data_IF_819867830623
#
_entry.id   IF_819867830623
#
_cell.length_a   1.000
_cell.length_b   1.000
_cell.length_c   1.000
_cell.angle_alpha   90.00
_cell.angle_beta   90.00
_cell.angle_gamma   90.00
#
_symmetry.space_group_name_H-M   'P 1'
#
loop_
_entity.id
_entity.type
_entity.pdbx_description
1 polymer ?
#
# COMPACT_ATOMS: atom_id res chain seq x y z
N UNK A 1 -3.90 -14.40 8.03
CA UNK A 1 -3.09 -14.67 8.23
C UNK A 1 -2.07 -13.44 7.83
N UNK A 2 -1.09 -12.72 8.70
CA UNK A 2 -0.71 -11.88 8.52
C UNK A 2 0.98 -12.23 7.27
N UNK A 3 1.06 -12.21 6.83
CA UNK A 3 2.35 -12.84 5.92
C UNK A 3 3.54 -11.83 6.44
N UNK A 4 4.61 -12.60 7.08
CA UNK A 4 5.87 -12.30 6.91
C UNK A 4 6.19 -10.97 5.98
N UNK A 5 6.03 -11.35 5.08
CA UNK A 5 6.58 -10.33 3.84
C UNK A 5 6.18 -9.45 3.81
N UNK A 6 4.87 -8.94 4.37
CA UNK A 6 4.67 -7.65 4.70
C UNK A 6 4.78 -6.63 5.41
N UNK A 7 5.89 -7.31 6.20
CA UNK A 7 6.76 -6.42 6.84
C UNK A 7 9.10 -6.46 6.76
N UNK A 8 8.96 -6.78 5.27
CA UNK A 8 9.80 -7.45 4.99
C UNK A 8 10.31 -6.08 3.72
N UNK A 9 11.36 -6.03 3.41
CA UNK A 9 12.08 -4.63 2.11
C UNK A 9 12.88 -4.01 3.05
N UNK A 10 13.54 -2.85 2.49
CA UNK A 10 14.22 -1.55 2.43
C UNK A 10 13.88 -0.27 2.62
N UNK A 11 14.63 0.53 3.74
CA UNK A 11 14.47 1.94 3.54
C UNK A 11 15.53 2.37 2.99
N UNK A 12 14.65 3.25 2.15
CA UNK A 12 15.49 4.28 0.99
C UNK A 12 16.10 5.47 1.81
N UNK A 13 16.94 6.06 1.04
CA UNK A 13 17.69 7.03 1.67
C UNK A 13 16.97 7.89 0.46
N UNK A 14 17.28 8.95 1.56
CA UNK A 14 16.53 10.52 0.84
C UNK A 14 15.58 11.28 2.02
N UNK A 15 15.69 12.53 1.80
CA UNK A 15 15.16 13.61 2.60
C UNK A 15 13.32 13.87 2.23
N UNK A 16 12.42 13.38 2.72
CA UNK A 16 10.68 13.79 2.21
C UNK A 16 10.81 15.61 2.30
N UNK A 17 10.37 16.01 1.18
CA UNK A 17 10.69 17.57 0.65
C UNK A 17 9.01 17.89 1.19
N UNK A 18 7.73 17.45 1.57
CA UNK A 18 6.57 18.17 1.65
C UNK A 18 6.99 18.38 3.49
N UNK A 19 5.45 18.61 3.81
CA UNK A 19 5.25 19.07 5.16
C UNK A 19 4.58 17.94 6.33
N UNK A 20 4.53 18.31 7.28
CA UNK A 20 3.96 17.85 8.36
C UNK A 20 2.67 18.20 8.68
N UNK A 21 1.26 18.03 8.70
CA UNK A 21 0.01 19.23 8.85
C UNK A 21 -0.86 18.26 9.51
N UNK A 22 -2.39 18.74 9.74
CA UNK A 22 -3.22 18.37 10.24
C UNK A 22 -4.27 18.54 8.69
N UNK A 23 -4.95 17.61 8.24
CA UNK A 23 -5.91 18.01 6.96
C UNK A 23 -6.82 16.79 7.46
N UNK A 24 -8.26 17.24 7.65
CA UNK A 24 -9.54 17.03 7.78
C UNK A 24 -9.27 16.14 9.11
N UNK A 25 -9.00 16.59 9.82
CA UNK A 25 -8.95 15.50 11.40
C UNK A 25 -7.38 15.08 11.89
N UNK A 26 -6.91 14.69 10.77
CA UNK A 26 -6.29 13.56 10.63
C UNK A 26 -4.86 14.38 10.35
N UNK A 27 -3.51 13.82 11.32
CA UNK A 27 -2.31 14.25 11.14
C UNK A 27 -1.92 13.50 9.63
N UNK A 28 -1.25 13.95 9.10
CA UNK A 28 -0.70 14.30 7.32
C UNK A 28 0.42 14.23 7.16
N UNK A 29 1.17 13.60 6.05
CA UNK A 29 2.40 14.23 5.28
C UNK A 29 1.62 14.99 3.68
N UNK A 30 1.94 16.40 3.98
CA UNK A 30 1.31 16.60 2.36
C UNK A 30 2.38 16.99 1.44
N UNK A 31 2.41 16.74 0.30
CA UNK A 31 3.35 17.85 -0.92
C UNK A 31 2.61 18.13 -2.13
N UNK A 32 3.06 18.90 -2.74
CA UNK A 32 2.50 19.49 -4.04
C UNK A 32 3.69 19.66 -4.70
N UNK A 33 3.78 19.95 -6.07
CA UNK A 33 4.64 20.59 -7.18
C UNK A 33 5.08 21.24 -6.87
N UNK A 34 6.70 21.33 -6.84
CA UNK A 34 7.87 22.96 -6.81
C UNK A 34 6.99 23.50 -7.55
N UNK A 35 6.62 23.98 -8.52
CA UNK A 35 6.40 24.79 -9.67
C UNK A 35 4.23 24.97 -9.52
N UNK A 36 4.11 25.79 -10.09
CA UNK A 36 2.77 25.54 -10.67
C UNK A 36 1.50 25.29 -10.06
N UNK A 37 -0.11 25.35 -10.78
CA UNK A 37 -0.96 24.79 -10.10
C UNK A 37 -0.66 23.30 -10.38
N UNK A 38 -1.40 22.08 -9.08
CA UNK A 38 -1.91 21.08 -9.33
C UNK A 38 -3.02 21.04 -9.82
N UNK A 39 -2.86 19.48 -10.77
CA UNK A 39 -3.73 19.23 -11.47
C UNK A 39 -5.04 18.06 -11.39
N UNK A 40 -4.92 17.94 -9.98
CA UNK A 40 -5.87 16.91 -8.93
C UNK A 40 -4.79 16.50 -7.51
N UNK A 41 -5.83 15.47 -6.82
CA UNK A 41 -5.24 15.13 -5.81
C UNK A 41 -5.39 13.56 -5.65
N UNK A 42 -4.32 13.19 -5.22
CA UNK A 42 -3.41 11.71 -4.64
C UNK A 42 -3.80 11.32 -3.48
N UNK A 43 -4.74 10.69 -2.91
CA UNK A 43 -4.63 10.29 -1.53
C UNK A 43 -3.85 8.94 -1.39
N UNK A 44 -2.69 9.11 -0.79
CA UNK A 44 -1.97 7.36 -0.77
C UNK A 44 -2.42 6.77 1.12
N UNK A 45 -3.11 5.68 0.53
CA UNK A 45 -3.30 5.10 1.88
C UNK A 45 -2.30 3.90 2.02
N UNK A 46 -1.51 3.96 2.66
CA UNK A 46 -0.02 3.51 3.52
C UNK A 46 0.00 1.93 3.24
N UNK A 47 1.41 1.13 3.24
CA UNK A 47 1.44 0.15 3.51
C UNK A 47 1.53 -0.05 5.41
N UNK A 48 1.55 -0.85 5.90
CA UNK A 48 2.01 -1.29 7.74
C UNK A 48 3.09 -0.37 8.16
N UNK A 49 3.47 0.44 7.71
CA UNK A 49 4.56 1.30 8.13
C UNK A 49 3.97 2.54 8.30
N UNK A 50 2.75 2.67 7.54
CA UNK A 50 2.33 4.12 7.70
C UNK A 50 2.32 5.45 7.58
N UNK A 51 2.59 6.33 7.48
CA UNK A 51 2.41 7.58 7.37
C UNK A 51 3.71 8.42 7.27
N UNK A 52 4.56 8.11 8.03
CA UNK A 52 5.80 8.54 9.12
C UNK A 52 6.82 7.44 8.22
N UNK A 53 6.25 6.51 7.56
CA UNK A 53 7.55 5.79 6.41
C UNK A 53 8.43 6.74 6.14
N UNK A 54 9.40 6.90 5.53
CA UNK A 54 9.88 7.46 5.12
C UNK A 54 9.98 7.02 3.53
N UNK A 55 9.83 6.04 2.83
CA UNK A 55 9.83 5.60 1.70
C UNK A 55 8.03 6.21 1.09
N UNK A 56 7.02 5.70 1.98
CA UNK A 56 5.62 6.59 1.04
C UNK A 56 5.99 7.71 1.47
N UNK A 57 6.80 8.65 2.11
CA UNK A 57 6.92 10.22 2.29
C UNK A 57 7.56 10.61 0.52
N UNK A 58 8.58 9.81 0.49
CA UNK A 58 9.46 10.05 -0.51
C UNK A 58 8.95 9.64 -1.96
N UNK A 59 7.77 8.33 -1.86
CA UNK A 59 6.70 8.26 -2.82
C UNK A 59 5.81 9.03 -2.76
N UNK A 60 5.11 10.07 -2.19
CA UNK A 60 4.72 10.99 -2.00
C UNK A 60 4.82 12.39 -3.02
N UNK A 61 6.68 12.59 -2.90
CA UNK A 61 7.08 13.48 -3.16
C UNK A 61 7.56 13.42 -4.91
N UNK A 62 7.01 12.30 -5.25
CA UNK A 62 7.68 11.99 -6.49
C UNK A 62 6.09 11.80 -7.60
N UNK A 63 5.40 11.48 -6.59
CA UNK A 63 3.70 11.68 -7.21
C UNK A 63 3.45 12.78 -7.10
N UNK A 64 4.17 13.67 -5.99
CA UNK A 64 3.59 15.14 -6.60
C UNK A 64 4.05 16.32 -7.23
N UNK A 65 5.86 15.78 -7.91
CA UNK A 65 6.86 16.15 -8.68
C UNK A 65 6.55 15.83 -10.13
N UNK A 66 6.68 14.64 -10.52
CA UNK A 66 6.54 14.23 -11.54
C UNK A 66 4.86 14.20 -12.03
N UNK A 67 3.83 14.04 -11.41
CA UNK A 67 2.89 13.94 -11.75
C UNK A 67 1.76 15.35 -11.69
N UNK A 68 2.67 15.90 -10.98
CA UNK A 68 1.77 17.31 -10.31
C UNK A 68 0.45 17.38 -10.15
N UNK A 69 0.77 16.55 -8.69
CA UNK A 69 -0.52 16.11 -8.20
C UNK A 69 -0.21 17.17 -6.42
N UNK A 70 -1.48 17.05 -5.88
CA UNK A 70 -1.31 17.84 -4.66
C UNK A 70 -1.49 16.36 -3.78
N UNK A 71 -0.29 15.85 -2.95
CA UNK A 71 -0.52 14.67 -2.04
C UNK A 71 -0.71 14.43 -0.88
N UNK A 72 -1.46 14.20 -0.71
CA UNK A 72 -2.30 13.74 0.76
C UNK A 72 -1.75 11.81 1.38
N UNK A 73 -1.16 12.20 2.38
CA UNK A 73 -0.28 10.83 2.99
C UNK A 73 -0.58 11.41 4.63
N UNK A 74 -2.23 10.51 4.89
CA UNK A 74 -3.07 10.74 6.39
C UNK A 74 -2.41 9.53 7.31
N UNK A 75 -2.30 9.89 8.43
CA UNK A 75 -2.51 8.79 9.59
C UNK A 75 -4.03 7.71 9.68
N UNK A 76 -3.85 6.86 8.56
CA UNK A 76 -5.22 6.57 8.94
C UNK A 76 -5.09 5.54 10.09
N UNK A 77 -3.90 5.14 10.64
CA UNK A 77 -3.87 3.86 11.65
C UNK A 77 -3.53 4.85 13.07
N UNK A 78 -3.80 5.79 13.08
CA UNK A 78 -4.13 6.59 14.38
C UNK A 78 -2.59 6.75 15.28
N UNK A 79 -1.67 6.22 15.02
CA UNK A 79 -0.51 5.98 15.54
C UNK A 79 0.12 4.35 15.41
N UNK A 80 -0.90 3.57 15.13
CA UNK A 80 -0.54 2.46 15.51
C UNK A 80 0.35 1.81 13.97
N UNK A 81 0.56 2.51 13.13
CA UNK A 81 1.60 1.50 12.20
C UNK A 81 2.54 1.00 13.08
N UNK A 82 2.81 -0.19 12.46
CA UNK A 82 3.99 -1.56 12.49
C UNK A 82 5.58 -0.29 12.64
N UNK A 83 5.80 -0.66 13.80
CA UNK A 83 7.25 0.12 13.68
C UNK A 83 8.18 -0.15 12.54
N UNK A 84 9.38 0.79 11.84
CA UNK A 84 9.99 0.29 11.20
C UNK A 84 11.13 -0.57 11.66
N UNK A 85 11.48 -0.57 12.71
CA UNK A 85 12.20 -1.80 13.05
C UNK A 85 11.88 -3.24 13.13
N UNK A 86 10.23 -3.56 12.58
CA UNK A 86 9.95 -4.88 12.24
C UNK A 86 11.12 -5.38 10.95
N UNK A 87 11.36 -4.45 9.90
CA UNK A 87 11.90 -4.66 8.78
C UNK A 87 13.43 -5.79 8.98
N UNK A 88 13.82 -5.02 10.04
CA UNK A 88 14.98 -5.72 10.50
C UNK A 88 14.74 -7.04 11.29
N UNK A 89 13.35 -6.84 11.83
CA UNK A 89 13.84 -8.12 12.64
C UNK A 89 13.34 -9.71 11.76
N UNK A 90 12.33 -8.74 10.99
CA UNK A 90 11.69 -9.77 9.97
C UNK A 90 12.98 -10.62 9.00
N UNK A 91 13.78 -9.68 8.55
CA UNK A 91 14.65 -9.48 7.23
C UNK A 91 15.62 -10.92 8.33
N UNK A 92 15.88 -10.86 9.55
CA UNK A 92 16.65 -11.82 10.62
C UNK A 92 15.78 -13.10 10.74
N UNK A 93 14.67 -12.98 11.03
CA UNK A 93 14.43 -14.29 10.82
C UNK A 93 13.57 -15.24 9.50
N UNK A 94 13.72 -14.21 8.26
CA UNK A 94 13.56 -15.11 7.50
C UNK A 94 14.83 -15.35 7.02
N UNK A 95 15.90 -15.25 7.65
CA UNK A 95 17.77 -15.29 6.76
C UNK A 95 17.69 -16.47 7.66
N UNK A 96 17.54 -17.65 8.49
CA UNK A 96 17.75 -18.11 9.95
C UNK A 96 16.79 -19.61 9.52
N UNK A 97 15.41 -19.53 8.44
CA UNK A 97 14.52 -20.11 8.70
C UNK A 97 13.66 -20.34 10.41
N UNK A 98 14.36 -19.56 11.40
CA UNK A 98 13.77 -19.18 12.40
C UNK A 98 12.96 -19.83 12.59
N UNK A 99 11.63 -19.44 11.67
CA UNK A 99 9.89 -19.52 12.22
C UNK A 99 9.89 -21.24 11.59
N UNK A 100 10.14 -21.69 10.94
CA UNK A 100 10.67 -23.29 10.15
C UNK A 100 11.17 -24.39 11.57
N UNK A 101 12.32 -23.59 12.21
CA UNK A 101 12.95 -24.17 13.19
C UNK A 101 12.25 -24.63 14.39
N UNK A 102 11.38 -23.28 14.71
CA UNK A 102 10.88 -23.09 16.12
C UNK A 102 9.70 -23.59 15.88
N UNK A 103 8.80 -24.05 15.11
CA UNK A 103 7.69 -25.00 14.83
C UNK A 103 8.37 -26.58 14.58
N UNK A 104 9.57 -26.79 14.08
CA UNK A 104 9.73 -28.49 14.12
C UNK A 104 10.18 -29.18 15.24
N UNK A 105 11.53 -27.65 16.36
CA UNK A 105 12.24 -28.52 17.30
C UNK A 105 12.06 -27.50 18.91
N UNK A 106 10.86 -28.20 19.70
CA UNK A 106 10.40 -26.86 20.68
C UNK A 106 11.06 -27.59 21.96
N UNK A 107 12.15 -28.59 21.80
CA UNK A 107 12.99 -29.27 22.92
C UNK A 107 14.34 -29.54 22.93
N UNK A 108 14.96 -28.72 22.15
CA UNK A 108 16.64 -29.27 21.86
C UNK A 108 17.27 -27.84 22.58
N UNK A 109 18.70 -28.58 22.94
CA UNK A 109 19.40 -27.53 23.50
C UNK A 109 19.78 -26.14 22.74
N UNK A 110 19.05 -25.49 23.58
CA UNK A 110 19.24 -24.13 22.51
C UNK A 110 20.45 -23.77 22.67
N UNK A 111 20.29 -23.12 20.79
CA UNK A 111 21.95 -22.49 20.39
C UNK A 111 22.08 -21.28 20.48
N UNK A 112 22.69 -20.64 19.98
CA UNK A 112 22.85 -19.00 19.71
C UNK A 112 22.19 -18.61 19.03
N UNK A 113 22.35 -19.20 18.05
CA UNK A 113 21.23 -18.65 16.98
C UNK A 113 19.74 -19.23 17.15
N UNK A 114 19.02 -20.27 17.86
CA UNK A 114 17.92 -20.47 18.08
C UNK A 114 17.62 -19.53 19.34
N UNK A 115 18.59 -18.93 20.66
CA UNK A 115 18.32 -18.04 21.03
C UNK A 115 17.55 -16.77 20.32
N UNK A 116 18.51 -16.41 19.16
CA UNK A 116 18.39 -14.91 18.66
C UNK A 116 16.73 -15.07 17.81
N UNK A 117 16.82 -16.50 17.10
CA UNK A 117 15.53 -16.62 16.36
C UNK A 117 14.06 -16.46 17.17
N UNK A 118 14.47 -16.78 18.32
CA UNK A 118 13.27 -16.52 19.48
C UNK A 118 12.77 -15.42 20.06
N UNK A 119 14.04 -14.43 20.06
CA UNK A 119 14.10 -13.12 20.39
C UNK A 119 13.63 -12.37 19.11
N UNK A 120 13.97 -12.42 17.70
CA UNK A 120 13.67 -11.99 16.24
C UNK A 120 11.79 -12.33 16.21
N UNK A 121 11.31 -13.78 16.77
CA UNK A 121 9.87 -13.76 17.07
C UNK A 121 9.37 -13.07 17.59
N UNK A 122 9.59 -13.21 18.98
CA UNK A 122 8.86 -12.67 20.04
C UNK A 122 9.23 -11.03 19.65
N UNK A 123 9.63 -10.45 18.99
CA UNK A 123 9.93 -8.95 18.32
C UNK A 123 8.74 -8.53 17.69
N UNK A 124 8.52 -9.53 16.44
CA UNK A 124 8.31 -9.71 15.99
C UNK A 124 6.77 -9.58 16.34
N UNK A 125 5.90 -10.56 16.99
CA UNK A 125 4.93 -10.97 17.30
C UNK A 125 4.61 -10.05 18.16
N UNK A 126 5.15 -9.25 19.23
CA UNK A 126 4.95 -7.84 20.03
C UNK A 126 4.42 -6.94 19.20
N UNK A 127 5.02 -6.62 18.22
CA UNK A 127 4.49 -5.48 17.03
C UNK A 127 3.48 -5.86 16.51
N UNK A 128 3.39 -6.91 15.73
CA UNK A 128 1.90 -7.48 15.06
C UNK A 128 0.77 -7.47 15.32
N UNK A 129 0.89 -7.96 16.61
CA UNK A 129 -0.68 -8.09 17.33
C UNK A 129 -0.98 -6.21 17.44
N UNK A 130 -0.36 -5.85 18.45
CA UNK A 130 -1.02 -4.48 18.59
C UNK A 130 -1.33 -3.89 16.65
N UNK A 131 -0.65 -3.70 15.86
CA UNK A 131 -0.70 -3.57 14.55
C UNK A 131 -2.63 -4.13 14.21
N UNK A 132 -2.36 -5.07 14.22
CA UNK A 132 -3.90 -6.06 13.79
C UNK A 132 -4.41 -6.11 14.64
N UNK A 133 -5.01 -5.88 15.82
CA UNK A 133 -6.10 -4.93 16.52
C UNK A 133 -6.34 -3.69 16.40
N UNK A 134 -5.85 -2.35 16.35
CA UNK A 134 -6.10 -1.54 15.76
C UNK A 134 -6.25 -1.28 14.14
N UNK A 135 -5.81 -1.95 13.47
CA UNK A 135 -5.81 -1.77 12.07
C UNK A 135 -6.67 -2.59 11.54
N UNK A 136 -7.90 -3.29 11.72
CA UNK A 136 -8.54 -4.22 11.20
C UNK A 136 -9.57 -3.39 9.97
N UNK A 137 -9.82 -4.12 9.05
CA UNK A 137 -10.62 -3.35 8.00
C UNK A 137 -11.88 -2.39 8.44
N UNK A 138 -12.79 -3.03 9.52
CA UNK A 138 -13.81 -2.71 10.22
C UNK A 138 -13.49 -1.43 10.90
N UNK A 139 -12.04 -1.12 11.22
CA UNK A 139 -11.51 -0.31 12.17
C UNK A 139 -11.32 1.07 11.65
N UNK A 140 -10.26 0.93 10.38
CA UNK A 140 -9.84 1.85 9.23
C UNK A 140 -10.57 2.40 8.25
N UNK A 141 -12.13 1.44 8.19
CA UNK A 141 -12.37 1.76 6.49
C UNK A 141 -13.28 2.94 6.58
N UNK A 142 -14.19 3.14 8.21
CA UNK A 142 -14.69 4.59 8.08
C UNK A 142 -13.73 5.80 8.05
N UNK A 143 -12.72 5.51 8.51
CA UNK A 143 -11.53 6.58 8.74
C UNK A 143 -11.04 7.12 7.43
N UNK A 144 -10.86 5.70 6.45
CA UNK A 144 -10.40 5.80 5.02
C UNK A 144 -11.29 6.69 4.43
N UNK A 145 -12.85 5.93 4.54
CA UNK A 145 -13.67 6.69 3.66
C UNK A 145 -14.23 7.92 4.05
N UNK A 146 -14.21 8.56 5.07
CA UNK A 146 -14.48 9.84 5.86
C UNK A 146 -13.90 10.82 5.39
N UNK A 147 -12.57 10.55 5.44
CA UNK A 147 -11.55 11.63 4.52
C UNK A 147 -11.47 11.33 3.38
N UNK A 148 -11.64 10.47 2.82
CA UNK A 148 -11.68 10.69 1.20
C UNK A 148 -13.42 11.51 1.15
N UNK A 149 -14.02 11.32 1.71
CA UNK A 149 -15.05 12.40 1.36
C UNK A 149 -15.03 13.47 2.09
N UNK A 150 -14.44 13.90 3.14
CA UNK A 150 -13.96 15.46 3.24
C UNK A 150 -13.19 16.03 1.99
N UNK A 151 -12.46 15.30 1.12
CA UNK A 151 -11.69 16.04 0.33
C UNK A 151 -12.41 15.95 -0.53
N UNK A 152 -13.43 15.27 -0.78
CA UNK A 152 -14.67 15.33 -1.94
C UNK A 152 -15.19 16.59 -1.96
N UNK A 153 -15.47 16.79 -0.54
CA UNK A 153 -16.30 18.31 -0.24
C UNK A 153 -15.50 19.47 -0.07
N UNK A 154 -14.37 19.67 -0.25
CA UNK A 154 -13.73 20.99 -0.06
C UNK A 154 -12.82 20.74 -1.23
N UNK A 155 -11.40 20.68 -1.23
CA UNK A 155 -10.39 20.77 -2.49
C UNK A 155 -10.76 19.90 -3.75
N UNK A 156 -11.03 18.57 -2.85
CA UNK A 156 -11.65 17.84 -4.68
C UNK A 156 -13.01 18.06 -5.03
N UNK A 157 -13.81 19.42 -4.66
CA UNK A 157 -14.83 19.56 -5.00
C UNK A 157 -14.91 19.74 -6.36
N UNK A 158 -13.86 20.10 -7.44
CA UNK A 158 -14.03 20.56 -8.50
C UNK A 158 -12.64 20.07 -9.75
N UNK A 159 -11.77 19.10 -8.43
CA UNK A 159 -10.64 18.69 -9.05
C UNK A 159 -10.83 17.27 -9.28
N UNK A 160 -9.90 16.31 -9.77
CA UNK A 160 -10.15 14.57 -9.63
C UNK A 160 -9.27 14.19 -8.38
N UNK A 161 -9.91 13.03 -7.71
CA UNK A 161 -9.16 12.65 -6.89
C UNK A 161 -8.94 11.05 -7.35
N UNK A 162 -7.66 10.34 -6.81
CA UNK A 162 -6.92 9.59 -7.34
C UNK A 162 -6.65 8.88 -6.10
N UNK A 163 -6.82 7.27 -5.64
CA UNK A 163 -6.51 7.06 -4.28
C UNK A 163 -5.27 5.97 -5.14
N UNK A 164 -4.19 6.06 -3.95
CA UNK A 164 -3.30 5.12 -4.25
C UNK A 164 -3.08 4.11 -2.89
N UNK A 165 -2.62 2.63 -3.26
CA UNK A 165 -2.90 2.14 -1.79
C UNK A 165 -1.96 1.13 -2.22
N UNK A 166 -1.30 0.46 -1.02
CA UNK A 166 0.02 -0.45 -0.79
C UNK A 166 -0.04 -1.27 0.26
N UNK A 167 -0.01 -2.54 -0.13
CA UNK A 167 -0.05 -3.72 1.10
C UNK A 167 -1.71 -3.55 1.68
N UNK A 168 -1.44 -3.51 2.67
CA UNK A 168 -2.83 -3.00 3.81
C UNK A 168 -3.64 -2.24 3.13
N UNK A 169 -3.26 -0.36 2.49
CA UNK A 169 -3.68 0.17 1.97
C UNK A 169 -4.79 -0.14 0.57
N UNK A 170 -4.16 -1.39 -0.10
CA UNK A 170 -4.68 -1.98 -1.15
C UNK A 170 -6.38 -2.38 -0.94
N UNK A 171 -6.53 -2.99 0.23
CA UNK A 171 -8.22 -3.23 0.61
C UNK A 171 -8.53 -2.23 0.37
N UNK A 172 -8.50 -1.48 1.13
CA UNK A 172 -9.41 0.53 0.88
C UNK A 172 -9.70 0.89 -0.39
N UNK A 173 -8.59 1.26 -0.98
CA UNK A 173 -8.84 1.68 -2.48
C UNK A 173 -9.46 0.26 -3.45
N UNK A 174 -9.41 -0.87 -3.04
CA UNK A 174 -10.16 -1.74 -3.63
C UNK A 174 -11.46 -1.45 -3.41
N UNK A 175 -12.39 -1.40 -2.33
CA UNK A 175 -13.52 -0.85 -1.94
C UNK A 175 -13.91 0.10 -1.75
N UNK A 176 -12.64 1.09 -2.11
CA UNK A 176 -13.60 2.83 -2.59
C UNK A 176 -14.01 2.82 -4.09
N UNK A 177 -13.08 1.84 -4.63
CA UNK A 177 -13.88 1.28 -6.04
C UNK A 177 -15.07 0.74 -6.59
N UNK A 178 -15.58 0.36 -5.27
CA UNK A 178 -17.06 -0.10 -5.50
C UNK A 178 -18.10 1.02 -5.58
N UNK A 179 -17.63 2.45 -5.95
CA UNK A 179 -18.19 3.29 -6.18
C UNK A 179 -19.35 4.63 -5.71
N UNK A 180 -18.73 4.10 -4.39
CA UNK A 180 -19.67 5.24 -3.52
C UNK A 180 -20.16 6.44 -3.61
N UNK A 181 -21.24 7.25 -3.97
CA UNK A 181 -21.13 8.14 -4.50
C UNK A 181 -22.00 9.01 -3.38
N UNK A 182 -21.19 10.41 -3.27
CA UNK A 182 -21.79 11.44 -2.46
C UNK A 182 -22.78 11.99 -2.41
N UNK A 183 -23.71 12.92 -2.01
CA UNK A 183 -24.74 13.70 -2.80
C UNK A 183 -24.65 14.81 -2.78
N UNK A 184 -23.51 15.29 -3.66
CA UNK A 184 -23.19 16.03 -5.26
C UNK A 184 -23.47 15.18 -6.30
N UNK A 185 -23.03 13.94 -5.86
CA UNK A 185 -23.36 13.10 -7.32
C UNK A 185 -21.92 12.93 -7.66
N UNK A 186 -20.79 13.15 -7.29
CA UNK A 186 -19.56 12.58 -7.77
C UNK A 186 -19.29 11.37 -6.93
N UNK A 187 -18.26 11.00 -7.21
CA UNK A 187 -17.43 9.55 -6.29
C UNK A 187 -16.46 10.06 -5.79
N UNK A 188 -16.30 9.53 -4.81
CA UNK A 188 -15.31 9.86 -3.65
C UNK A 188 -13.68 9.69 -4.59
N UNK A 189 -13.53 8.65 -5.40
CA UNK A 189 -12.11 8.56 -6.07
C UNK A 189 -12.90 8.44 -7.14
N UNK A 190 -11.95 9.41 -8.31
CA UNK A 190 -12.10 8.79 -9.96
C UNK A 190 -11.25 8.05 -10.29
N UNK A 191 -10.03 7.54 -9.68
CA UNK A 191 -9.79 6.16 -10.52
C UNK A 191 -8.45 5.84 -9.42
N UNK A 192 -8.23 4.23 -8.77
CA UNK A 192 -7.31 3.79 -8.06
C UNK A 192 -6.58 3.59 -8.62
N UNK A 193 -5.18 3.15 -7.55
CA UNK A 193 -3.93 2.42 -8.21
C UNK A 193 -3.84 1.71 -6.74
N UNK A 194 -3.35 0.43 -7.15
CA UNK A 194 -2.95 -0.50 -5.74
C UNK A 194 -1.54 -1.43 -6.21
N UNK A 195 -0.98 -1.36 -5.60
CA UNK A 195 0.89 -2.39 -5.50
C UNK A 195 0.35 -3.24 -4.53
N UNK A 196 0.71 -4.23 -4.85
CA UNK A 196 1.20 -5.25 -3.75
C UNK A 196 -0.02 -5.93 -2.80
N UNK A 197 -1.31 -5.87 -3.12
CA UNK A 197 -2.67 -5.78 -2.24
C UNK A 197 -2.67 -6.73 -1.42
N UNK A 198 -2.96 -6.48 -0.14
CA UNK A 198 -3.25 -7.76 1.33
C UNK A 198 -4.64 -7.57 1.40
N UNK A 199 -4.97 -8.61 1.81
CA UNK A 199 -6.38 -8.87 2.13
C UNK A 199 -7.61 -8.71 1.20
N UNK A 200 -7.84 -9.02 -0.06
CA UNK A 200 -8.64 -8.85 -0.63
C UNK A 200 -8.80 -10.34 -0.72
N UNK A 201 -10.62 -10.28 -1.06
CA UNK A 201 -11.30 -11.26 -1.03
C UNK A 201 -11.23 -11.06 -2.89
N UNK A 202 -10.68 -12.75 -3.45
CA UNK A 202 -10.50 -12.75 -4.75
C UNK A 202 -11.97 -13.98 -5.26
N UNK A 203 -12.13 -13.74 -6.24
CA UNK A 203 -12.49 -12.79 -6.94
C UNK A 203 -13.58 -11.83 -6.47
N UNK A 204 -14.27 -12.06 -5.48
CA UNK A 204 -15.64 -11.61 -5.37
C UNK A 204 -15.72 -10.09 -5.27
N UNK A 205 -14.35 -9.45 -4.61
CA UNK A 205 -14.01 -7.83 -4.57
C UNK A 205 -13.95 -7.17 -5.70
N UNK A 206 -13.68 -8.15 -6.23
CA UNK A 206 -12.81 -7.14 -7.65
C UNK A 206 -14.06 -7.31 -8.82
N UNK A 207 -14.67 -8.05 -8.46
CA UNK A 207 -16.35 -8.01 -9.15
C UNK A 207 -17.12 -6.91 -9.02
N UNK A 208 -17.09 -6.07 -7.94
CA UNK A 208 -17.77 -5.26 -7.26
C UNK A 208 -17.37 -3.91 -8.14
N UNK A 209 -16.20 -4.34 -8.16
CA UNK A 209 -15.14 -2.59 -8.92
C UNK A 209 -16.28 -1.80 -10.03
N UNK A 210 -16.37 -0.44 -9.84
CA UNK A 210 -16.93 -0.03 -11.12
C UNK A 210 -16.27 1.87 -11.08
N UNK A 211 -15.15 1.89 -10.45
CA UNK A 211 -14.43 3.28 -10.31
C UNK A 211 -13.37 1.99 -11.27
N UNK A 212 -12.20 3.03 -12.39
CA UNK A 212 -11.39 2.47 -12.50
C UNK A 212 -9.96 2.15 -11.65
N UNK A 213 -9.42 0.72 -11.44
CA UNK A 213 -8.43 0.57 -11.09
C UNK A 213 -7.35 -0.25 -11.46
N UNK A 214 -6.08 0.62 -11.51
CA UNK A 214 -4.92 -0.26 -11.68
C UNK A 214 -3.83 -1.22 -11.06
N UNK A 215 -3.86 -2.03 -11.24
CA UNK A 215 -3.06 -3.41 -10.37
C UNK A 215 -1.87 -3.09 -10.34
N UNK A 216 -0.99 -3.14 -9.47
CA UNK A 216 0.59 -3.59 -9.69
C UNK A 216 1.15 -5.12 -8.93
N UNK A 217 1.24 -5.87 -9.48
CA UNK A 217 1.44 -7.43 -9.08
C UNK A 217 2.52 -8.15 -9.12
N UNK A 218 3.33 -8.78 -7.97
CA UNK A 218 4.51 -9.53 -8.01
C UNK A 218 3.81 -10.61 -8.17
N UNK A 219 4.91 -11.69 -9.40
CA UNK A 219 4.06 -12.86 -9.17
C UNK A 219 4.96 -13.85 -8.43
N UNK A 220 5.93 -13.11 -7.38
CA UNK A 220 6.59 -13.73 -6.48
C UNK A 220 5.99 -13.52 -5.39
N UNK A 221 4.61 -12.41 -5.10
CA UNK A 221 4.25 -12.32 -3.89
C UNK A 221 3.35 -13.43 -3.15
N UNK A 222 3.34 -13.65 -2.20
CA UNK A 222 2.78 -14.88 -1.51
C UNK A 222 1.91 -14.56 -0.88
N UNK A 223 1.10 -13.26 -0.77
CA UNK A 223 -0.29 -12.23 -0.46
C UNK A 223 -1.21 -12.80 -1.38
N UNK A 224 -0.33 -12.46 -2.67
CA UNK A 224 -1.46 -12.53 -4.15
C UNK A 224 -0.83 -13.22 -4.87
N UNK A 225 -1.42 -14.75 -5.13
CA UNK A 225 -0.46 -15.90 -5.70
C UNK A 225 -0.54 -15.47 -6.72
N UNK A 226 0.16 -16.40 -7.86
CA UNK A 226 -0.43 -16.32 -9.58
C UNK A 226 -1.36 -16.59 -9.85
N UNK A 227 -2.01 -17.79 -8.93
CA UNK A 227 -3.66 -18.18 -9.17
C UNK A 227 -4.94 -17.07 -9.23
N UNK A 228 -4.40 -16.27 -8.03
CA UNK A 228 -5.19 -15.23 -7.56
C UNK A 228 -5.24 -14.26 -8.48
N UNK A 229 -3.85 -13.57 -9.12
CA UNK A 229 -3.83 -12.56 -10.34
C UNK A 229 -4.25 -12.80 -11.69
N UNK A 230 -4.19 -14.51 -12.23
CA UNK A 230 -5.68 -14.95 -12.93
C UNK A 230 -6.42 -14.65 -13.14
N UNK A 231 -7.10 -14.72 -11.73
CA UNK A 231 -8.43 -14.53 -11.25
C UNK A 231 -8.77 -13.39 -11.40
N UNK A 232 -7.81 -12.20 -10.50
CA UNK A 232 -8.15 -10.14 -10.98
C UNK A 232 -8.24 -10.26 -12.59
N UNK A 233 -7.06 -10.80 -13.34
CA UNK A 233 -6.77 -10.87 -14.71
C UNK A 233 -8.37 -10.96 -15.67
N UNK A 234 -9.21 -12.06 -15.20
CA UNK A 234 -10.70 -12.25 -15.85
C UNK A 234 -11.89 -11.56 -15.48
N UNK A 235 -11.49 -10.94 -14.44
CA UNK A 235 -12.77 -10.19 -14.31
C UNK A 235 -12.58 -9.12 -15.24
N UNK A 236 -11.59 -8.48 -15.40
CA UNK A 236 -11.21 -7.62 -16.56
C UNK A 236 -11.30 -7.65 -17.69
N UNK A 237 -11.34 -9.12 -18.02
CA UNK A 237 -11.39 -9.41 -19.85
C UNK A 237 -12.79 -9.76 -19.85
N UNK A 238 -13.96 -9.91 -19.00
CA UNK A 238 -14.96 -9.73 -19.68
C UNK A 238 -15.58 -9.04 -20.13
N UNK A 239 -16.36 -8.22 -20.92
CA UNK A 239 -17.24 -7.90 -21.80
C UNK A 239 -17.36 -6.66 -20.80
N UNK A 240 -17.28 -5.14 -21.10
CA UNK A 240 -18.17 -4.37 -20.50
C UNK A 240 -16.87 -4.19 -19.09
N UNK A 241 -16.17 -4.84 -19.05
CA UNK A 241 -15.46 -4.83 -17.33
C UNK A 241 -13.78 -4.20 -18.23
N UNK A 242 -13.44 -3.94 -19.02
CA UNK A 242 -12.06 -3.95 -19.79
C UNK A 242 -11.44 -2.42 -19.47
N UNK A 243 -11.97 -1.20 -19.11
CA UNK A 243 -12.27 0.16 -18.47
C UNK A 243 -12.23 -0.05 -17.65
N UNK A 244 -12.69 -0.96 -16.72
CA UNK A 244 -12.72 -0.98 -14.97
C UNK A 244 -11.09 -1.21 -14.28
N UNK A 245 -10.42 -1.59 -15.28
CA UNK A 245 -9.28 -2.55 -14.28
C UNK A 245 -8.53 -2.75 -15.77
N UNK A 246 -7.16 -2.50 -15.14
CA UNK A 246 -5.37 -3.21 -15.51
C UNK A 246 -4.72 -3.85 -14.75
N UNK A 247 -4.14 -4.87 -15.00
CA UNK A 247 -3.08 -5.64 -14.47
C UNK A 247 -2.08 -5.77 -14.98
N UNK A 248 -1.19 -4.98 -14.21
CA UNK A 248 0.60 -5.42 -14.74
C UNK A 248 1.30 -6.12 -13.95
N UNK A 249 2.06 -7.37 -14.28
CA UNK A 249 2.72 -8.56 -13.74
C UNK A 249 4.10 -8.13 -13.58
N UNK A 250 4.36 -7.95 -12.49
CA UNK A 250 6.21 -8.16 -12.05
C UNK A 250 6.87 -8.92 -12.43
N UNK A 251 7.42 -9.65 -13.21
CA UNK A 251 8.46 -11.11 -12.90
C UNK A 251 9.32 -10.74 -12.24
N UNK A 252 9.57 -12.18 -11.25
CA UNK A 252 10.87 -12.14 -9.55
C UNK A 252 10.35 -11.07 -8.95
N UNK A 253 9.15 -9.83 -8.99
CA UNK A 253 8.82 -9.18 -7.68
C UNK A 253 8.02 -9.90 -6.50
N UNK A 254 8.35 -9.73 -5.46
CA UNK A 254 7.67 -10.12 -4.42
C UNK A 254 6.61 -8.44 -3.60
N UNK A 255 6.04 -9.34 -2.44
CA UNK A 255 5.83 -8.44 -1.63
C UNK A 255 6.08 -6.93 -1.58
N UNK A 256 5.66 -5.85 -1.44
CA UNK A 256 5.74 -4.69 -1.21
C UNK A 256 7.54 -4.12 -2.38
N UNK A 257 6.92 -4.75 -3.20
CA UNK A 257 8.25 -4.37 -4.47
C UNK A 257 7.85 -2.75 -4.63
N UNK A 258 6.53 -1.87 -4.65
CA UNK A 258 6.30 -1.11 -5.13
C UNK A 258 6.85 0.46 -4.02
N UNK A 259 6.94 -0.01 -2.93
CA UNK A 259 7.22 0.69 -1.74
C UNK A 259 8.89 0.51 -1.07
N UNK A 260 9.04 -0.51 -1.09
CA UNK A 260 9.87 -0.79 -0.05
C UNK A 260 11.14 -2.30 -1.02
N UNK A 261 11.51 -1.81 -2.42
CA UNK A 261 12.58 -2.30 -3.01
C UNK A 261 13.57 -2.08 -2.42
N UNK A 262 14.33 -2.69 -2.98
CA UNK A 262 16.16 -2.45 -2.77
C UNK A 262 16.54 -2.09 -3.95
N UNK A 263 16.46 -0.46 -4.07
CA UNK A 263 16.76 0.17 -5.16
C UNK A 263 18.86 0.23 -5.58
N UNK A 264 19.37 -0.56 -4.44
CA UNK A 264 20.58 -0.59 -5.09
C UNK A 264 20.87 -2.08 -5.86
N UNK A 265 19.60 -3.00 -5.73
CA UNK A 265 19.75 -4.03 -6.78
C UNK A 265 18.60 -3.95 -8.23
N UNK A 266 19.52 -3.59 -9.21
CA UNK A 266 18.79 -2.54 -10.09
C UNK A 266 17.64 -2.99 -11.02
N UNK A 267 17.32 -4.39 -10.75
CA UNK A 267 15.82 -4.83 -11.49
C UNK A 267 15.01 -4.48 -10.00
N UNK A 268 15.04 -4.25 -9.17
CA UNK A 268 13.69 -4.45 -8.21
C UNK A 268 13.13 -2.82 -7.98
N UNK A 269 15.15 -1.98 -8.26
CA UNK A 269 14.54 -0.37 -8.51
C UNK A 269 13.93 0.19 -9.65
N UNK A 270 14.07 -0.62 -10.80
CA UNK A 270 13.46 -0.39 -11.78
C UNK A 270 12.06 -0.80 -12.00
N UNK A 271 11.34 -1.85 -11.28
CA UNK A 271 10.26 -2.35 -11.44
C UNK A 271 9.18 -1.15 -10.30
N UNK A 272 10.08 -0.93 -9.01
CA UNK A 272 9.70 0.40 -8.36
C UNK A 272 9.12 1.70 -8.58
N UNK A 273 10.25 2.03 -9.47
CA UNK A 273 9.37 3.43 -10.43
C UNK A 273 8.61 2.78 -11.09
N UNK A 274 8.74 1.61 -12.48
CA UNK A 274 7.87 1.60 -13.37
C UNK A 274 6.26 1.58 -12.70
N UNK A 275 6.13 0.97 -11.67
CA UNK A 275 4.86 0.91 -10.94
C UNK A 275 4.57 2.49 -10.32
N UNK A 276 5.33 3.26 -9.82
CA UNK A 276 5.35 4.68 -10.14
C UNK A 276 4.51 5.29 -11.29
N UNK A 277 5.33 4.47 -12.04
CA UNK A 277 5.12 5.26 -14.10
C UNK A 277 3.75 4.65 -14.10
N UNK A 278 3.07 3.48 -13.79
CA UNK A 278 1.75 2.29 -14.48
C UNK A 278 1.13 3.81 -13.05
N UNK A 279 1.16 3.96 -12.13
CA UNK A 279 0.30 5.31 -11.62
C UNK A 279 -0.20 6.04 -12.03
N UNK A 280 1.23 7.10 -12.42
CA UNK A 280 1.33 7.84 -12.95
C UNK A 280 0.36 7.94 -13.84
N UNK A 281 0.66 7.53 -15.34
CA UNK A 281 0.06 7.22 -16.35
C UNK A 281 -2.01 7.16 -16.21
N UNK A 282 -2.18 5.96 -15.19
CA UNK A 282 -3.51 5.78 -15.48
C UNK A 282 -4.46 6.56 -14.67
N UNK A 283 -3.85 7.54 -13.74
CA UNK A 283 -4.43 8.63 -12.87
C UNK A 283 -4.91 9.61 -14.34
N UNK A 284 -3.73 9.80 -15.24
CA UNK A 284 -3.60 10.92 -16.31
C UNK A 284 -4.60 10.36 -17.33
N UNK A 285 -5.07 9.57 -17.42
CA UNK A 285 -6.01 8.66 -18.07
C UNK A 285 -7.08 9.18 -18.07
N UNK A 286 -7.79 8.91 -16.44
CA UNK A 286 -9.18 8.93 -15.94
C UNK A 286 -9.22 10.29 -14.93
#
# INVERSE_FOLDING_TARGET
MSCPECFNGHVHEGTPRGEVTTVHGLNAYTTKPSDGPHRGIIIIVPDAFGWEFVNNRILADNYAEKGRYLVYLPDFMNGNAAPVSMLANTKELLRTDGLATWLTKPYLKETTTEKNDRYYLASVMTQIIPFKLYNSFGTSWPIVRDFFKSVRENEGSELPIYGAGFCWGGKHIVNLGFGDIEPNGKPLMNAGFTGHPSFLEIPSEIEKIKIPISFALGDKDMVVKPPQIKQIQRVFEVEGNSDKGEVKVYEGAGHGFCVRADLVLGEAGKQADEAETQALEWFEKH
#
